data_IF_554557639079
#
_entry.id   IF_554557639079
#
_cell.length_a   1.000
_cell.length_b   1.000
_cell.length_c   1.000
_cell.angle_alpha   90.00
_cell.angle_beta   90.00
_cell.angle_gamma   90.00
#
_symmetry.space_group_name_H-M   'P 1'
#
loop_
_entity.id
_entity.type
_entity.pdbx_description
1 polymer ?
#
# COMPACT_ATOMS: atom_id res chain seq x y z
N UNK A 1 5.38 46.59 10.92
CA UNK A 1 4.47 46.26 10.77
C UNK A 1 4.02 45.62 9.39
N UNK A 2 5.29 45.78 8.19
CA UNK A 2 4.85 45.45 7.02
C UNK A 2 5.88 43.62 7.22
N UNK A 3 6.95 43.66 8.37
CA UNK A 3 7.10 42.49 8.74
C UNK A 3 6.24 41.23 9.56
N UNK A 4 5.55 41.91 10.25
CA UNK A 4 4.40 41.20 10.70
C UNK A 4 3.59 40.48 10.07
N UNK A 5 2.61 41.46 8.73
CA UNK A 5 1.93 41.21 8.04
C UNK A 5 2.52 39.95 6.74
N UNK A 6 3.81 39.77 6.47
CA UNK A 6 4.43 38.90 5.76
C UNK A 6 4.77 37.70 6.46
N UNK A 7 4.68 37.69 8.01
CA UNK A 7 4.88 36.51 8.66
C UNK A 7 3.50 35.80 8.41
N UNK A 8 2.45 36.89 9.10
CA UNK A 8 0.84 36.29 9.34
C UNK A 8 1.00 35.39 7.46
N UNK A 9 1.18 36.09 6.63
CA UNK A 9 1.42 34.81 5.05
C UNK A 9 1.93 34.31 4.93
N UNK A 10 2.95 34.00 5.80
CA UNK A 10 3.82 32.53 5.58
C UNK A 10 3.31 31.75 6.34
N UNK A 11 2.57 31.77 7.38
CA UNK A 11 1.95 30.96 8.23
C UNK A 11 0.61 30.82 7.66
N UNK A 12 -0.27 31.14 6.65
CA UNK A 12 -1.12 31.20 6.44
C UNK A 12 -0.74 30.01 5.48
N UNK A 13 -0.13 30.37 4.66
CA UNK A 13 0.48 29.34 3.38
C UNK A 13 0.91 28.39 4.00
N UNK A 14 1.92 28.09 5.00
CA UNK A 14 1.97 26.69 5.59
C UNK A 14 0.57 25.73 5.80
N UNK A 15 -0.11 26.75 6.48
CA UNK A 15 -1.57 26.00 6.98
C UNK A 15 -2.21 25.51 5.59
N UNK A 16 -1.95 25.84 4.63
CA UNK A 16 -2.58 25.01 3.29
C UNK A 16 -2.04 23.93 2.64
N UNK A 17 -0.79 24.26 3.00
CA UNK A 17 0.03 23.15 2.53
C UNK A 17 -0.22 22.12 3.76
N UNK A 18 -0.07 22.27 4.64
CA UNK A 18 -0.65 21.25 5.42
C UNK A 18 -1.95 20.44 5.28
N UNK A 19 -3.06 21.44 5.01
CA UNK A 19 -4.05 20.66 4.86
C UNK A 19 -4.34 20.20 3.16
N UNK A 20 -3.90 20.51 2.45
CA UNK A 20 -3.48 20.06 0.66
C UNK A 20 -3.03 18.63 0.94
N UNK A 21 -1.90 18.51 1.96
CA UNK A 21 -1.14 17.45 1.99
C UNK A 21 -1.44 16.10 2.68
N UNK A 22 -2.50 17.26 4.09
CA UNK A 22 -3.44 15.87 4.27
C UNK A 22 -4.40 15.28 3.32
N UNK A 23 -5.42 15.94 2.85
CA UNK A 23 -6.65 15.48 1.61
C UNK A 23 -5.59 14.74 0.72
N UNK A 24 -4.53 14.96 0.03
CA UNK A 24 -4.14 13.74 -0.66
C UNK A 24 -3.72 12.42 -0.25
N UNK A 25 -2.52 12.71 0.91
CA UNK A 25 -2.26 11.18 1.79
C UNK A 25 -3.78 10.57 2.02
N UNK A 26 -5.05 11.37 2.56
CA UNK A 26 -6.27 10.33 3.07
C UNK A 26 -6.59 9.67 1.23
N UNK A 27 -6.50 10.40 0.26
CA UNK A 27 -6.83 10.23 -0.97
C UNK A 27 -6.48 8.69 -1.49
N UNK A 28 -4.94 8.68 -1.29
CA UNK A 28 -3.88 8.10 -1.27
C UNK A 28 -4.25 6.26 -0.65
N UNK A 29 -4.41 6.75 1.01
CA UNK A 29 -4.52 5.57 1.66
C UNK A 29 -6.15 4.92 0.84
N UNK A 30 -7.09 5.92 0.73
CA UNK A 30 -8.51 5.30 0.16
C UNK A 30 -8.17 4.46 -1.03
N UNK A 31 -7.24 5.13 -1.84
CA UNK A 31 -7.04 4.20 -3.31
C UNK A 31 -5.84 3.03 -2.94
N UNK A 32 -5.35 2.68 -2.35
CA UNK A 32 -4.85 1.73 -1.88
C UNK A 32 -5.27 0.21 -1.55
N UNK A 33 -6.32 0.86 -0.46
CA UNK A 33 -7.04 0.46 0.54
C UNK A 33 -8.21 -0.81 -0.66
N UNK A 34 -8.56 0.63 -1.59
CA UNK A 34 -9.67 -0.53 -2.88
C UNK A 34 -9.11 -1.34 -3.26
N UNK A 35 -7.55 -0.95 -4.04
CA UNK A 35 -6.67 -1.87 -4.44
C UNK A 35 -6.48 -3.15 -3.50
N UNK A 36 -5.95 -2.98 -2.51
CA UNK A 36 -5.82 -4.58 -1.39
C UNK A 36 -7.26 -5.11 -1.54
N UNK A 37 -8.50 -4.35 -1.50
CA UNK A 37 -9.44 -5.08 -1.25
C UNK A 37 -9.85 -6.35 -2.33
N UNK A 38 -9.34 -5.52 -3.53
CA UNK A 38 -9.36 -5.51 -5.16
C UNK A 38 -8.53 -7.31 -4.94
N UNK A 39 -7.36 -6.40 -4.77
CA UNK A 39 -6.11 -8.02 -4.84
C UNK A 39 -6.06 -9.08 -4.24
N UNK A 40 -6.71 -8.93 -2.60
CA UNK A 40 -7.08 -9.89 -1.93
C UNK A 40 -8.46 -10.93 -2.29
N UNK A 41 -9.73 -10.38 -3.00
CA UNK A 41 -10.68 -11.27 -3.64
C UNK A 41 -10.01 -11.85 -4.69
N UNK A 42 -9.69 -10.93 -5.38
CA UNK A 42 -8.76 -11.91 -6.34
C UNK A 42 -7.64 -12.89 -6.72
N UNK A 43 -6.88 -12.82 -5.37
CA UNK A 43 -6.09 -13.91 -4.81
C UNK A 43 -6.48 -14.55 -4.20
N UNK A 44 -7.72 -14.72 -3.83
CA UNK A 44 -8.33 -15.82 -2.95
C UNK A 44 -8.79 -16.60 -3.65
N UNK A 45 -9.53 -16.59 -5.11
CA UNK A 45 -10.44 -17.02 -5.68
C UNK A 45 -9.74 -17.38 -6.87
N UNK A 46 -7.99 -17.26 -7.22
CA UNK A 46 -7.65 -17.29 -8.52
C UNK A 46 -6.94 -18.87 -7.71
N UNK A 47 -6.12 -19.20 -8.67
CA UNK A 47 -5.27 -20.26 -8.42
C UNK A 47 -4.15 -19.99 -7.74
N UNK A 48 -3.27 -20.49 -7.09
CA UNK A 48 -2.23 -19.98 -6.41
C UNK A 48 -0.86 -19.67 -6.93
N UNK A 49 -0.17 -19.10 -7.07
CA UNK A 49 1.27 -18.99 -8.26
C UNK A 49 0.59 -18.11 -9.16
N UNK A 50 -0.57 -17.90 -9.51
CA UNK A 50 -0.87 -17.01 -10.79
C UNK A 50 -1.00 -15.52 -10.60
N UNK A 51 -0.32 -14.77 -11.14
CA UNK A 51 -0.48 -13.38 -10.58
C UNK A 51 -1.39 -12.64 -11.07
N UNK A 52 -1.90 -11.50 -10.06
CA UNK A 52 -2.58 -10.40 -10.39
C UNK A 52 -1.44 -9.22 -10.64
N UNK A 53 -2.27 -8.36 -11.35
CA UNK A 53 -1.54 -6.83 -11.71
C UNK A 53 -2.41 -5.66 -11.57
N UNK A 54 -2.53 -4.64 -11.17
CA UNK A 54 -2.83 -3.36 -10.96
C UNK A 54 -2.46 -2.43 -11.32
N UNK A 55 -2.64 -1.33 -12.10
CA UNK A 55 -1.59 0.27 -12.43
C UNK A 55 -2.34 0.92 -11.64
N UNK A 56 -1.75 1.78 -11.23
CA UNK A 56 -1.75 2.94 -10.67
C UNK A 56 -0.45 3.81 -10.12
N UNK A 57 -1.24 5.24 -9.91
CA UNK A 57 0.14 5.96 -10.09
C UNK A 57 1.52 6.31 -11.19
N UNK A 58 1.36 5.73 -11.93
CA UNK A 58 2.26 5.45 -13.29
C UNK A 58 2.86 4.32 -12.92
N UNK A 59 2.36 3.53 -11.76
CA UNK A 59 3.40 2.25 -11.63
C UNK A 59 2.65 0.88 -11.68
N UNK A 60 3.16 0.19 -11.97
CA UNK A 60 2.11 -1.84 -12.22
C UNK A 60 3.35 -2.06 -11.19
N UNK A 61 1.93 -2.53 -10.05
CA UNK A 61 1.87 -3.64 -8.77
C UNK A 61 1.75 -4.45 -8.93
N UNK A 62 2.34 -5.48 -9.44
CA UNK A 62 1.87 -7.11 -9.47
C UNK A 62 2.18 -8.35 -8.28
N UNK A 63 1.06 -8.73 -7.65
CA UNK A 63 0.99 -9.79 -6.50
C UNK A 63 0.58 -10.69 -6.39
N UNK A 64 1.54 -11.79 -6.05
CA UNK A 64 1.39 -13.30 -5.91
C UNK A 64 1.24 -13.68 -4.71
N UNK A 65 0.05 -15.05 -4.58
CA UNK A 65 -0.66 -15.66 -3.18
C UNK A 65 0.37 -16.88 -3.72
N UNK A 66 1.44 -17.11 -2.24
CA UNK A 66 1.95 -18.33 -2.68
C UNK A 66 1.68 -19.67 -0.97
N UNK A 67 1.48 -20.34 -1.56
CA UNK A 67 1.07 -21.20 -0.21
C UNK A 67 2.74 -21.95 -0.12
N UNK A 68 2.81 -22.40 1.00
CA UNK A 68 3.81 -23.21 1.53
C UNK A 68 3.35 -24.99 1.42
N UNK A 69 4.35 -26.13 1.43
CA UNK A 69 3.76 -27.10 1.18
C UNK A 69 3.39 -27.86 2.53
N UNK A 70 3.33 -26.64 3.58
CA UNK A 70 2.49 -27.49 4.79
C UNK A 70 1.02 -26.81 4.80
N UNK A 71 1.04 -26.25 3.97
CA UNK A 71 -0.76 -25.90 3.78
C UNK A 71 -0.99 -24.93 5.06
N UNK A 72 -0.49 -24.44 5.56
CA UNK A 72 -0.52 -24.00 6.95
C UNK A 72 0.01 -22.25 7.14
N UNK A 73 0.92 -21.52 5.97
CA UNK A 73 1.35 -20.89 5.91
C UNK A 73 1.58 -20.37 4.17
N UNK A 74 0.97 -18.91 4.51
CA UNK A 74 1.51 -18.42 2.76
C UNK A 74 2.11 -17.40 2.82
N UNK A 75 2.31 -16.50 1.62
CA UNK A 75 2.89 -15.82 1.15
C UNK A 75 2.36 -14.62 0.27
N UNK A 76 2.74 -13.31 0.91
CA UNK A 76 2.28 -12.77 -0.63
C UNK A 76 3.62 -12.06 -1.27
N UNK A 77 3.77 -12.24 -2.49
CA UNK A 77 5.06 -11.85 -3.51
C UNK A 77 4.66 -10.26 -4.10
N UNK A 78 5.04 -8.98 -3.97
CA UNK A 78 4.99 -8.34 -4.67
C UNK A 78 5.77 -7.75 -5.45
N UNK A 79 5.64 -7.62 -6.69
CA UNK A 79 6.67 -6.42 -7.63
C UNK A 79 5.87 -4.96 -8.24
N UNK A 80 6.80 -3.76 -7.90
CA UNK A 80 6.41 -2.57 -8.05
C UNK A 80 7.58 -1.95 -9.34
N UNK A 81 6.82 -1.98 -9.90
CA UNK A 81 7.92 -1.38 -11.01
C UNK A 81 7.43 0.19 -11.60
N UNK A 82 7.92 1.15 -11.97
CA UNK A 82 7.61 2.64 -12.78
C UNK A 82 6.94 1.83 -14.52
N UNK A 83 6.21 2.67 -14.64
CA UNK A 83 5.75 2.19 -16.26
C UNK A 83 6.45 3.36 -17.33
N UNK A 84 6.91 4.27 -16.29
CA UNK A 84 7.44 5.33 -17.44
C UNK A 84 9.35 5.82 -17.29
N UNK A 85 9.89 5.03 -16.34
CA UNK A 85 11.15 4.57 -15.89
C UNK A 85 11.79 3.41 -15.88
N UNK A 86 12.98 3.24 -16.82
CA UNK A 86 13.93 1.87 -16.49
C UNK A 86 14.31 1.62 -15.26
N UNK A 87 13.87 1.62 -14.66
CA UNK A 87 14.34 1.41 -13.23
C UNK A 87 13.78 -0.41 -12.71
N UNK A 88 14.84 -0.82 -12.15
CA UNK A 88 14.78 -2.20 -11.69
C UNK A 88 13.57 -2.27 -10.61
N UNK A 89 12.55 -3.50 -10.97
CA UNK A 89 11.24 -3.97 -9.82
C UNK A 89 11.49 -3.66 -8.53
N UNK A 90 10.65 -2.69 -7.85
CA UNK A 90 10.94 -3.30 -6.30
C UNK A 90 9.86 -4.63 -5.70
N UNK A 91 10.89 -5.41 -5.36
CA UNK A 91 10.06 -6.53 -4.28
C UNK A 91 10.04 -6.97 -3.05
N UNK A 92 8.97 -7.14 -2.39
CA UNK A 92 8.86 -7.28 -1.36
C UNK A 92 7.86 -8.41 -1.23
N UNK A 93 8.12 -9.10 0.06
CA UNK A 93 7.49 -10.46 0.60
C UNK A 93 7.22 -9.89 2.01
N UNK A 94 5.63 -10.86 1.98
CA UNK A 94 5.36 -10.19 3.37
C UNK A 94 4.15 -12.16 3.63
N UNK A 95 4.20 -12.30 4.89
CA UNK A 95 4.18 -13.84 5.55
C UNK A 95 2.38 -13.55 5.71
N UNK A 96 1.68 -14.43 5.43
CA UNK A 96 -0.05 -14.25 5.38
C UNK A 96 -0.06 -15.97 6.65
N UNK A 97 -0.35 -15.12 7.54
CA UNK A 97 -1.07 -16.30 8.47
C UNK A 97 -2.36 -16.53 8.45
N UNK A 98 -3.15 -18.05 8.36
CA UNK A 98 -4.06 -18.43 8.15
C UNK A 98 -4.67 -18.31 9.64
N UNK A 99 -5.99 -17.79 9.79
CA UNK A 99 -6.60 -17.25 10.69
C UNK A 99 -8.32 -17.88 10.46
N UNK A 100 -8.56 -18.91 11.05
CA UNK A 100 -9.85 -19.28 10.59
C UNK A 100 -10.72 -18.54 10.87
N UNK A 101 -11.00 -17.36 11.75
CA UNK A 101 -11.99 -16.29 12.11
C UNK A 101 -12.11 -15.56 10.97
N UNK A 102 -10.90 -14.99 9.94
CA UNK A 102 -10.87 -14.31 9.07
C UNK A 102 -10.96 -14.71 7.50
N UNK A 103 -11.35 -14.58 6.86
CA UNK A 103 -11.54 -14.56 5.39
C UNK A 103 -10.17 -14.83 4.74
N UNK A 104 -9.83 -15.55 3.93
CA UNK A 104 -8.75 -15.73 2.92
C UNK A 104 -8.47 -14.62 2.01
N UNK A 105 -9.40 -13.82 1.69
CA UNK A 105 -9.30 -12.67 0.72
C UNK A 105 -8.92 -11.61 1.53
N UNK A 106 -9.89 -11.38 2.93
CA UNK A 106 -9.13 -10.03 4.07
C UNK A 106 -8.11 -10.53 3.92
N UNK A 107 -7.60 -11.50 4.63
CA UNK A 107 -6.21 -11.63 5.13
C UNK A 107 -4.82 -11.50 3.85
N UNK A 108 -4.87 -11.77 2.85
CA UNK A 108 -4.40 -11.06 1.98
C UNK A 108 -4.23 -9.90 1.44
N UNK A 109 -6.02 -9.28 1.29
CA UNK A 109 -5.81 -8.25 1.47
C UNK A 109 -5.15 -7.06 2.14
N UNK A 110 -5.70 -7.57 3.38
CA UNK A 110 -4.57 -6.72 4.69
C UNK A 110 -2.90 -7.02 4.30
N UNK A 111 -2.77 -8.01 4.04
CA UNK A 111 -1.01 -7.96 3.85
C UNK A 111 -0.61 -7.20 2.44
N UNK A 112 -1.47 -7.12 1.50
CA UNK A 112 -1.04 -6.41 0.42
C UNK A 112 -1.32 -5.07 0.66
N UNK A 113 -2.02 -4.74 1.85
CA UNK A 113 -2.12 -3.00 2.27
C UNK A 113 -1.06 -2.91 2.85
N UNK A 114 -0.57 -3.35 4.00
CA UNK A 114 0.91 -3.37 4.66
C UNK A 114 2.12 -3.30 3.58
N UNK A 115 2.16 -3.91 2.24
CA UNK A 115 2.94 -3.66 1.19
C UNK A 115 3.10 -2.32 0.99
N UNK A 116 1.83 -2.47 0.24
CA UNK A 116 1.80 -1.19 -0.41
C UNK A 116 2.17 0.49 0.61
N UNK A 117 1.56 0.22 2.03
CA UNK A 117 1.74 1.41 2.54
C UNK A 117 3.11 1.75 2.73
N UNK A 118 4.46 0.42 3.00
CA UNK A 118 5.44 0.43 3.28
C UNK A 118 6.42 1.17 1.79
N UNK A 119 5.14 0.85 0.54
CA UNK A 119 6.04 1.69 -0.54
C UNK A 119 5.99 2.81 -0.74
N UNK A 120 4.98 3.26 0.12
CA UNK A 120 4.32 4.53 0.11
C UNK A 120 4.90 5.72 1.23
N UNK A 121 5.31 5.01 2.28
CA UNK A 121 6.02 5.36 3.36
C UNK A 121 4.83 6.06 4.17
N UNK A 122 3.44 5.25 4.37
CA UNK A 122 2.42 5.43 4.84
C UNK A 122 2.17 4.84 6.63
N UNK A 123 3.43 4.11 6.70
CA UNK A 123 3.17 3.33 7.93
C UNK A 123 3.28 4.14 8.83
N UNK A 124 2.19 3.59 10.04
CA UNK A 124 1.90 4.52 11.11
C UNK A 124 2.74 4.39 12.10
N UNK A 125 3.34 5.06 12.61
CA UNK A 125 4.12 5.12 14.06
C UNK A 125 3.93 3.89 15.39
N UNK A 126 2.62 3.47 14.82
CA UNK A 126 2.47 2.42 15.68
C UNK A 126 3.53 1.41 15.23
N UNK A 127 3.55 1.11 14.01
CA UNK A 127 4.57 0.05 13.21
C UNK A 127 5.95 -0.15 13.74
N UNK A 128 6.10 1.34 14.50
CA UNK A 128 7.62 1.15 14.89
C UNK A 128 8.05 1.21 16.01
N UNK A 129 7.03 1.52 16.66
CA UNK A 129 7.37 0.88 18.55
C UNK A 129 7.80 -0.29 18.69
N UNK A 130 7.31 -1.32 17.78
CA UNK A 130 7.69 -2.91 17.82
C UNK A 130 8.66 -3.54 17.10
#
# INVERSE_FOLDING_TARGET
MRWLMDQLEHIDSQIQDWEKFFKLDNELRSNLNQISEYVGEKLAKGKFGEPIQVEFDDKIFQFVFRVGTSGLRGRVDSYIASSKLLVKPRGFKAQVDFNQDVSLAETIGETARGILYRYYDLIDDEDHVY
#
